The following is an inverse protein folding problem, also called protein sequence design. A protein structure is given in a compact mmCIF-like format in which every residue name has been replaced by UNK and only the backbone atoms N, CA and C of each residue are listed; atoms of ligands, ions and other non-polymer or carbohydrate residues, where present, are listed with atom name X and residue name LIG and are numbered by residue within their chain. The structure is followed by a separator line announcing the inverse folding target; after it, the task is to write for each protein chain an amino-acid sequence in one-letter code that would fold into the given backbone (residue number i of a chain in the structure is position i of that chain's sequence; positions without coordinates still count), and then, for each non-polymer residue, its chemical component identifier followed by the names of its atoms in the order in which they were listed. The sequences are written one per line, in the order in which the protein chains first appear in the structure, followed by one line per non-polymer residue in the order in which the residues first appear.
data_IF_746752642753
#
_entry.id   IF_746752642753
#
_cell.length_a   1.000
_cell.length_b   1.000
_cell.length_c   1.000
_cell.angle_alpha   90.00
_cell.angle_beta   90.00
_cell.angle_gamma   90.00
#
_symmetry.space_group_name_H-M   'P 1'
#
loop_
_entity.id
_entity.type
_entity.pdbx_description
1 polymer ?
#
# COMPACT_ATOMS: atom_id res chain seq x y z
N UNK A 1 -23.10 -2.12 -9.71
CA UNK A 1 -22.22 -1.22 -9.81
C UNK A 1 -22.54 0.08 -9.30
N UNK A 2 -21.87 1.11 -8.50
CA UNK A 2 -21.77 2.57 -7.94
C UNK A 2 -22.39 3.42 -8.92
N UNK A 3 -23.37 4.10 -8.57
CA UNK A 3 -23.48 5.24 -9.84
C UNK A 3 -22.33 6.27 -10.26
N UNK A 4 -21.18 6.43 -9.75
CA UNK A 4 -20.23 7.24 -10.17
C UNK A 4 -19.23 6.54 -11.10
N UNK A 5 -19.13 5.20 -11.15
CA UNK A 5 -18.49 4.36 -12.09
C UNK A 5 -19.26 4.43 -13.55
N UNK A 6 -20.55 4.20 -13.78
CA UNK A 6 -21.33 4.24 -14.72
C UNK A 6 -21.05 5.79 -15.50
N UNK A 7 -21.15 6.89 -14.25
CA UNK A 7 -21.13 8.28 -14.81
C UNK A 7 -19.40 8.76 -15.37
N UNK A 8 -18.56 7.97 -14.35
CA UNK A 8 -16.98 8.71 -15.47
C UNK A 8 -16.12 7.74 -16.34
N UNK A 9 -16.73 6.22 -16.07
CA UNK A 9 -16.09 4.98 -16.55
C UNK A 9 -15.15 4.01 -15.79
N UNK A 10 -14.86 3.10 -16.08
CA UNK A 10 -13.53 2.43 -15.58
C UNK A 10 -12.57 3.20 -15.57
N UNK A 11 -11.72 3.54 -16.62
CA UNK A 11 -10.84 4.01 -17.00
C UNK A 11 -10.49 5.32 -16.52
N UNK A 12 -11.46 6.31 -15.76
CA UNK A 12 -11.06 7.51 -14.73
C UNK A 12 -11.41 7.20 -13.77
N UNK A 13 -11.36 5.82 -13.13
CA UNK A 13 -11.73 5.20 -11.50
C UNK A 13 -10.17 5.14 -11.40
N UNK A 14 -9.78 5.84 -10.25
CA UNK A 14 -8.41 5.23 -9.39
C UNK A 14 -8.65 4.81 -7.62
N UNK A 15 -8.03 4.02 -7.23
CA UNK A 15 -8.34 3.88 -5.99
C UNK A 15 -7.25 3.83 -5.06
N UNK A 16 -7.31 4.66 -4.25
CA UNK A 16 -6.08 4.92 -3.31
C UNK A 16 -6.21 4.20 -2.22
N UNK A 17 -4.82 3.69 -1.24
CA UNK A 17 -4.76 3.17 0.38
C UNK A 17 -3.60 2.71 0.42
N UNK A 18 -3.62 2.81 1.90
CA UNK A 18 -2.63 2.87 2.35
C UNK A 18 -2.27 1.20 3.10
N UNK A 19 -0.99 1.04 2.70
CA UNK A 19 -0.81 -0.55 4.03
C UNK A 19 0.49 -0.28 4.70
N UNK A 20 0.30 -0.83 6.24
CA UNK A 20 1.76 -0.66 7.11
C UNK A 20 1.99 -2.31 7.20
N UNK A 21 3.51 -1.93 7.02
CA UNK A 21 3.92 -3.39 7.52
C UNK A 21 5.15 -3.02 9.06
N UNK A 22 4.67 -3.83 9.97
CA UNK A 22 5.61 -3.68 11.38
C UNK A 22 6.70 -4.35 11.38
N UNK A 23 7.75 -4.05 11.67
CA UNK A 23 9.10 -4.94 11.74
C UNK A 23 8.98 -5.72 12.75
N UNK A 24 8.38 -5.78 13.61
CA UNK A 24 8.14 -6.67 14.64
C UNK A 24 7.10 -8.33 14.05
N UNK A 25 6.86 -8.09 12.76
CA UNK A 25 6.28 -9.06 12.12
C UNK A 25 6.81 -9.70 12.34
N UNK A 26 6.86 -11.42 12.43
CA UNK A 26 7.34 -12.87 12.79
C UNK A 26 6.98 -14.33 11.72
N UNK A 27 7.66 -15.02 11.02
CA UNK A 27 7.33 -16.04 10.36
C UNK A 27 6.14 -16.72 11.31
N UNK A 28 5.25 -16.97 10.80
CA UNK A 28 4.49 -17.84 11.71
C UNK A 28 5.20 -19.50 11.49
N UNK A 29 5.23 -20.28 10.42
CA UNK A 29 6.03 -20.86 9.78
C UNK A 29 7.65 -21.25 9.32
N UNK A 30 8.55 -22.12 10.42
CA UNK A 30 9.67 -22.51 9.81
C UNK A 30 9.85 -23.60 9.93
N UNK A 31 11.13 -24.06 9.56
CA UNK A 31 11.17 -25.53 9.30
C UNK A 31 12.11 -26.03 10.52
N UNK A 32 11.85 -27.38 10.85
CA UNK A 32 12.89 -27.78 11.50
C UNK A 32 12.81 -29.47 11.46
N UNK A 33 13.83 -30.75 11.83
CA UNK A 33 13.72 -31.77 11.62
C UNK A 33 12.17 -32.42 12.00
N UNK A 34 11.87 -33.56 11.96
CA UNK A 34 10.63 -34.12 12.00
C UNK A 34 10.73 -34.57 13.50
N UNK A 35 9.76 -34.39 14.42
CA UNK A 35 9.50 -34.51 15.76
C UNK A 35 10.44 -33.15 16.56
N UNK A 36 10.73 -32.63 15.90
CA UNK A 36 11.62 -31.41 16.78
C UNK A 36 10.47 -30.29 16.83
N UNK A 37 10.77 -29.12 17.75
CA UNK A 37 10.27 -27.98 18.07
C UNK A 37 10.97 -26.73 17.49
N UNK A 38 10.35 -26.04 16.35
CA UNK A 38 10.77 -24.83 15.78
C UNK A 38 11.06 -23.95 17.02
N UNK A 39 12.34 -23.48 17.12
CA UNK A 39 12.02 -22.06 17.73
C UNK A 39 12.25 -21.05 17.27
N UNK A 40 11.61 -19.94 17.71
CA UNK A 40 11.96 -18.80 16.93
C UNK A 40 11.67 -17.39 17.72
N UNK A 41 12.50 -16.28 18.11
CA UNK A 41 12.16 -15.28 19.02
C UNK A 41 11.43 -14.38 18.00
N UNK A 42 10.76 -13.41 18.83
CA UNK A 42 9.75 -12.52 18.70
C UNK A 42 10.45 -11.49 20.09
N UNK A 43 10.42 -10.31 18.92
CA UNK A 43 10.89 -8.95 20.07
C UNK A 43 9.20 -8.18 20.68
N UNK A 44 9.19 -8.42 21.98
CA UNK A 44 8.06 -7.85 22.91
C UNK A 44 8.12 -6.62 22.86
N UNK A 45 8.98 -5.50 21.66
CA UNK A 45 8.65 -4.12 21.34
C UNK A 45 7.47 -3.89 19.88
N UNK A 46 6.99 -2.49 20.31
CA UNK A 46 6.21 -2.41 19.51
C UNK A 46 6.94 -2.32 17.81
N UNK A 47 8.26 -2.33 17.82
CA UNK A 47 9.07 -1.74 16.45
C UNK A 47 9.31 -0.49 15.71
N UNK A 48 9.15 -0.95 14.53
CA UNK A 48 9.27 0.77 13.64
C UNK A 48 8.22 -0.03 12.50
N UNK A 49 7.48 1.22 12.38
CA UNK A 49 6.28 0.91 11.27
C UNK A 49 7.04 1.63 10.05
N UNK A 50 6.70 0.49 8.61
CA UNK A 50 6.87 1.00 7.62
C UNK A 50 5.51 0.96 6.76
N UNK A 51 4.96 2.30 6.51
CA UNK A 51 4.12 2.92 5.54
C UNK A 51 4.29 2.78 4.01
N UNK A 52 3.30 2.17 3.11
CA UNK A 52 3.35 2.49 1.84
C UNK A 52 1.83 3.05 1.29
N UNK A 53 1.88 4.22 0.73
CA UNK A 53 0.60 4.73 -0.19
C UNK A 53 0.71 4.40 -1.62
N UNK A 54 -0.25 4.06 -2.30
CA UNK A 54 -0.24 4.39 -3.85
C UNK A 54 -1.40 4.11 -4.53
N UNK A 55 -1.60 4.35 -5.61
CA UNK A 55 -3.05 4.22 -5.83
C UNK A 55 -2.97 3.25 -7.30
N UNK A 56 -4.24 2.95 -7.62
CA UNK A 56 -4.32 1.92 -8.80
C UNK A 56 -5.71 1.93 -9.61
N UNK A 57 -5.39 1.64 -11.08
CA UNK A 57 -6.97 2.12 -11.82
C UNK A 57 -7.68 1.02 -11.75
N UNK A 58 -8.93 1.20 -11.89
CA UNK A 58 -10.06 0.50 -11.74
C UNK A 58 -9.76 -0.56 -12.98
N UNK A 59 -9.49 -0.46 -14.13
CA UNK A 59 -9.34 -1.34 -15.78
C UNK A 59 -8.67 -1.54 -15.84
N UNK A 60 -7.30 -1.94 -14.98
CA UNK A 60 -6.30 -1.88 -15.76
C UNK A 60 -5.42 -3.22 -14.19
N UNK A 61 -4.70 -4.51 -15.12
CA UNK A 61 -4.18 -5.07 -14.02
C UNK A 61 -3.09 -4.16 -13.21
N UNK A 62 -3.24 -5.21 -11.71
CA UNK A 62 -2.85 -4.74 -10.17
C UNK A 62 -1.37 -3.81 -10.54
N UNK A 63 -1.15 -2.65 -11.25
CA UNK A 63 0.17 -2.06 -11.31
C UNK A 63 -0.06 -0.50 -10.26
N UNK A 64 0.73 -0.50 -9.48
CA UNK A 64 0.44 0.46 -8.51
C UNK A 64 1.41 1.81 -9.42
N UNK A 65 0.22 2.55 -9.07
CA UNK A 65 0.52 4.17 -9.35
C UNK A 65 1.08 5.12 -8.18
N UNK A 66 1.89 5.78 -8.83
CA UNK A 66 2.82 6.54 -7.54
C UNK A 66 2.76 5.48 -5.91
N UNK A 67 3.81 4.91 -6.14
CA UNK A 67 3.54 3.94 -5.27
C UNK A 67 5.23 5.01 -3.73
N UNK A 68 4.68 5.59 -2.94
CA UNK A 68 5.79 6.09 -1.67
C UNK A 68 5.38 5.29 -0.56
N UNK A 69 6.62 5.14 -0.05
CA UNK A 69 6.99 3.83 0.77
C UNK A 69 8.25 5.33 1.48
N UNK A 70 6.98 5.18 3.15
CA UNK A 70 7.96 6.15 4.10
C UNK A 70 7.74 4.90 5.81
N UNK A 71 8.48 6.24 6.41
CA UNK A 71 8.59 5.35 8.10
C UNK A 71 7.16 6.33 9.12
N UNK A 72 6.89 5.32 9.46
CA UNK A 72 5.68 5.82 10.70
C UNK A 72 4.17 6.15 10.33
N UNK A 73 3.47 6.61 10.60
CA UNK A 73 1.65 6.40 9.89
C UNK A 73 1.99 7.60 9.22
N UNK A 74 1.04 7.66 8.14
CA UNK A 74 0.46 8.92 7.11
C UNK A 74 -0.08 9.71 7.90
N UNK A 75 0.61 11.00 8.06
CA UNK A 75 0.07 12.07 8.52
C UNK A 75 -0.58 12.90 7.32
N UNK A 76 -1.05 14.26 7.43
CA UNK A 76 -1.74 15.01 6.37
C UNK A 76 -0.59 15.79 5.40
N UNK A 77 0.41 16.03 5.86
CA UNK A 77 1.60 16.49 5.17
C UNK A 77 1.86 15.40 4.04
N UNK A 78 2.39 14.57 4.72
CA UNK A 78 2.72 13.14 3.73
C UNK A 78 1.63 13.15 2.56
N UNK A 79 0.48 12.60 2.88
CA UNK A 79 -0.55 12.38 2.02
C UNK A 79 -0.82 13.24 0.71
N UNK A 80 -0.69 14.78 1.62
CA UNK A 80 -0.66 16.00 0.73
C UNK A 80 0.27 16.48 -0.53
N UNK A 81 1.50 16.02 -0.14
CA UNK A 81 2.44 15.88 -0.65
C UNK A 81 2.19 14.94 -2.31
N UNK A 82 2.54 13.96 -1.36
CA UNK A 82 2.00 12.32 -2.17
C UNK A 82 0.81 12.68 -2.89
N UNK A 83 -0.34 13.38 -2.96
CA UNK A 83 -1.38 13.61 -3.57
C UNK A 83 -1.15 14.55 -5.00
N UNK A 84 -0.26 15.43 -4.48
CA UNK A 84 0.18 16.06 -5.65
C UNK A 84 0.96 15.76 -7.14
N UNK A 85 2.43 14.62 -6.40
CA UNK A 85 2.82 14.05 -7.19
C UNK A 85 2.28 13.31 -7.54
N UNK A 86 0.52 12.76 -7.43
CA UNK A 86 0.08 11.58 -7.87
C UNK A 86 -0.39 12.93 -9.56
N UNK A 87 -1.10 14.09 -8.92
CA UNK A 87 -1.93 14.94 -9.73
C UNK A 87 -0.95 15.38 -10.87
N UNK A 88 0.59 14.90 -10.62
CA UNK A 88 1.57 15.83 -11.74
C UNK A 88 1.73 14.75 -12.73
N UNK A 89 1.65 12.81 -12.43
CA UNK A 89 1.87 12.36 -12.76
C UNK A 89 0.97 11.69 -14.26
N UNK A 90 -0.59 11.62 -13.57
CA UNK A 90 -1.63 11.46 -13.87
C UNK A 90 -1.79 12.75 -15.53
N UNK A 91 -0.90 12.59 -16.36
CA UNK A 91 -0.97 13.72 -17.45
C UNK A 91 -3.13 13.63 -18.18
N UNK A 92 -3.24 14.95 -18.09
CA UNK A 92 -4.40 15.12 -19.05
C UNK A 92 -4.19 14.34 -20.37
N UNK A 93 -5.39 13.33 -20.62
CA UNK A 93 -5.48 13.47 -22.19
C UNK A 93 -5.61 14.63 -22.59
N UNK A 94 -5.00 15.38 -23.21
CA UNK A 94 -5.53 16.06 -24.37
C UNK A 94 -6.20 15.99 -25.70
N UNK A 95 -7.72 16.83 -25.10
CA UNK A 95 -8.63 16.13 -26.10
C UNK A 95 -8.54 16.05 -27.59
#
# INVERSE_FOLDING_TARGET
MPQWKQQYGEDHILYIDESGINTNETAEYGWSPKGQRCHAFKSGGHGTRLSMISAVRSNAPFKFTQPLVFHGSCDRNIFVCWLEYLLQDLKQKDD
#
